data_IF_200766015704
#
_entry.id   IF_200766015704
#
_cell.length_a   1.000
_cell.length_b   1.000
_cell.length_c   1.000
_cell.angle_alpha   90.00
_cell.angle_beta   90.00
_cell.angle_gamma   90.00
#
_symmetry.space_group_name_H-M   'P 1'
#
loop_
_entity.id
_entity.type
_entity.pdbx_description
1 polymer ?
#
# COMPACT_ATOMS: atom_id res chain seq x y z
N UNK A 1 -30.00 -23.81 -22.55
CA UNK A 1 -28.48 -23.85 -23.41
C UNK A 1 -28.28 -23.35 -23.99
N UNK A 2 -27.87 -21.77 -23.73
CA UNK A 2 -27.52 -20.69 -25.18
C UNK A 2 -26.12 -21.18 -25.85
N UNK A 3 -26.19 -21.18 -26.77
CA UNK A 3 -24.78 -21.27 -27.94
C UNK A 3 -24.00 -19.90 -27.36
N UNK A 4 -22.39 -20.19 -26.42
CA UNK A 4 -21.82 -19.31 -27.03
C UNK A 4 -21.39 -19.22 -28.46
N UNK A 5 -21.84 -17.68 -29.12
CA UNK A 5 -21.39 -17.34 -30.51
C UNK A 5 -19.73 -17.05 -30.19
N UNK A 6 -19.17 -17.82 -31.29
CA UNK A 6 -17.63 -17.66 -31.05
C UNK A 6 -16.98 -16.08 -31.65
N UNK A 7 -16.17 -15.84 -30.81
CA UNK A 7 -16.03 -14.54 -30.70
C UNK A 7 -14.49 -14.43 -30.98
N UNK A 8 -14.27 -14.23 -32.55
CA UNK A 8 -12.83 -14.33 -33.42
C UNK A 8 -12.63 -12.57 -33.14
N UNK A 9 -11.48 -12.81 -32.46
CA UNK A 9 -10.44 -11.90 -32.12
C UNK A 9 -9.36 -11.88 -33.02
N UNK A 10 -9.17 -10.90 -34.14
CA UNK A 10 -8.10 -11.30 -35.26
C UNK A 10 -7.43 -9.80 -34.11
N UNK A 11 -5.95 -10.62 -33.61
CA UNK A 11 -4.76 -9.86 -33.38
C UNK A 11 -3.80 -9.75 -34.28
N UNK A 12 -3.17 -8.12 -34.15
CA UNK A 12 -1.64 -8.16 -35.02
C UNK A 12 -0.76 -9.40 -34.39
N UNK A 13 0.11 -9.50 -35.11
CA UNK A 13 1.48 -9.89 -34.17
C UNK A 13 1.82 -9.76 -33.03
N UNK A 14 1.63 -10.01 -32.02
CA UNK A 14 2.21 -10.26 -30.64
C UNK A 14 1.19 -9.15 -29.63
N UNK A 15 -0.04 -9.63 -29.85
CA UNK A 15 -1.21 -8.73 -29.00
C UNK A 15 -1.73 -10.58 -28.06
N UNK A 16 -1.73 -10.26 -26.79
CA UNK A 16 -2.27 -11.04 -26.49
C UNK A 16 -3.48 -10.49 -25.56
N UNK A 17 -4.59 -11.19 -25.52
CA UNK A 17 -5.86 -10.71 -24.43
C UNK A 17 -6.00 -11.60 -22.97
N UNK A 18 -6.46 -10.70 -22.88
CA UNK A 18 -6.74 -11.30 -21.33
C UNK A 18 -8.38 -11.31 -21.54
N UNK A 19 -9.35 -12.93 -21.55
CA UNK A 19 -10.87 -12.60 -21.39
C UNK A 19 -11.45 -13.47 -19.75
N UNK A 20 -12.03 -12.25 -19.33
CA UNK A 20 -12.92 -12.54 -18.33
C UNK A 20 -14.26 -12.22 -18.35
N UNK A 21 -15.16 -13.17 -17.69
CA UNK A 21 -16.61 -13.64 -17.67
C UNK A 21 -16.98 -12.52 -16.35
N UNK A 22 -17.91 -11.68 -16.28
CA UNK A 22 -18.47 -11.20 -15.00
C UNK A 22 -19.66 -11.98 -14.54
N UNK A 23 -20.08 -11.85 -13.54
CA UNK A 23 -21.64 -12.70 -13.21
C UNK A 23 -22.54 -12.32 -13.14
N UNK A 24 -22.58 -10.77 -14.51
CA UNK A 24 -23.38 -9.68 -15.15
C UNK A 24 -23.19 -10.89 -16.92
N UNK A 25 -23.10 -11.61 -16.72
CA UNK A 25 -22.78 -12.31 -18.10
C UNK A 25 -21.49 -11.81 -19.40
N UNK A 26 -21.45 -10.20 -18.93
CA UNK A 26 -20.62 -9.73 -20.09
C UNK A 26 -19.40 -10.15 -20.01
N UNK A 27 -18.74 -10.25 -21.05
CA UNK A 27 -17.44 -10.71 -21.50
C UNK A 27 -16.14 -9.40 -21.62
N UNK A 28 -15.44 -9.72 -21.29
CA UNK A 28 -14.33 -8.23 -20.80
C UNK A 28 -13.26 -8.78 -21.46
N UNK A 29 -13.01 -7.97 -22.48
CA UNK A 29 -11.62 -8.60 -23.45
C UNK A 29 -10.74 -7.46 -23.28
N UNK A 30 -9.57 -7.42 -22.54
CA UNK A 30 -8.72 -6.80 -22.03
C UNK A 30 -7.27 -7.14 -23.02
N UNK A 31 -6.53 -6.12 -24.12
CA UNK A 31 -5.62 -6.07 -24.25
C UNK A 31 -4.23 -6.48 -23.68
N UNK A 32 -3.54 -7.44 -23.83
CA UNK A 32 -2.42 -7.70 -22.61
C UNK A 32 -1.38 -7.05 -22.93
N UNK A 33 -0.68 -6.88 -24.02
CA UNK A 33 0.46 -6.56 -24.64
C UNK A 33 0.13 -4.82 -25.25
N UNK A 34 0.53 -3.55 -24.63
CA UNK A 34 0.59 -2.69 -25.20
C UNK A 34 3.00 -2.79 -25.14
N UNK A 35 3.02 -2.52 -26.33
CA UNK A 35 4.60 -2.39 -26.29
C UNK A 35 5.43 -1.34 -26.53
N UNK A 36 4.20 -0.38 -26.39
CA UNK A 36 4.35 1.05 -26.33
C UNK A 36 4.21 1.35 -25.62
N UNK A 37 5.32 1.86 -24.23
CA UNK A 37 5.03 2.84 -23.28
C UNK A 37 4.34 4.24 -23.45
N UNK A 38 3.48 4.65 -24.56
CA UNK A 38 3.22 5.36 -24.69
C UNK A 38 1.64 6.37 -25.23
N UNK A 39 0.91 5.22 -24.62
CA UNK A 39 -0.73 5.10 -24.59
C UNK A 39 -1.43 4.85 -23.63
N UNK A 40 -0.95 4.45 -22.41
CA UNK A 40 -1.67 4.72 -20.97
C UNK A 40 -1.78 6.03 -20.70
N UNK A 41 -2.70 6.64 -21.32
CA UNK A 41 -3.79 7.54 -20.37
C UNK A 41 -3.91 6.79 -18.99
N UNK A 42 -3.71 8.07 -18.65
CA UNK A 42 -3.55 7.41 -16.58
C UNK A 42 -5.00 6.99 -16.48
N UNK A 43 -5.78 5.36 -16.89
CA UNK A 43 -6.73 5.48 -16.57
C UNK A 43 -6.36 4.70 -14.76
N UNK A 44 -7.16 5.62 -13.47
CA UNK A 44 -6.66 4.41 -12.45
C UNK A 44 -7.71 3.38 -12.70
N UNK A 45 -8.73 2.88 -13.37
CA UNK A 45 -9.44 1.91 -13.79
C UNK A 45 -8.93 0.83 -14.41
N UNK A 46 -7.75 0.67 -14.78
CA UNK A 46 -7.07 -0.01 -15.00
C UNK A 46 -5.49 -0.36 -14.70
N UNK A 47 -4.94 -0.62 -13.49
CA UNK A 47 -3.91 -0.73 -12.97
C UNK A 47 -2.74 -1.51 -13.78
N UNK A 48 -1.37 -0.75 -14.06
CA UNK A 48 -0.55 -1.16 -14.78
C UNK A 48 -0.30 -2.81 -14.33
N UNK A 49 -0.11 -3.97 -14.75
CA UNK A 49 0.64 -5.08 -14.27
C UNK A 49 1.85 -5.46 -14.34
N UNK A 50 3.01 -4.90 -13.90
CA UNK A 50 4.29 -5.31 -14.23
C UNK A 50 4.49 -6.46 -14.76
N UNK A 51 5.93 -6.59 -15.89
CA UNK A 51 6.19 -8.22 -16.22
C UNK A 51 6.53 -9.24 -14.60
N UNK A 52 6.28 -10.12 -15.17
CA UNK A 52 6.63 -11.27 -14.08
C UNK A 52 5.51 -10.90 -12.71
N UNK A 53 4.60 -10.03 -12.53
CA UNK A 53 3.10 -10.12 -11.68
C UNK A 53 2.41 -11.10 -12.70
N UNK A 54 1.17 -11.00 -12.09
CA UNK A 54 0.16 -11.36 -12.04
C UNK A 54 -0.99 -11.37 -10.72
N UNK A 55 -2.23 -10.84 -11.71
CA UNK A 55 -3.39 -9.89 -10.99
C UNK A 55 -3.97 -11.66 -10.48
N UNK A 56 -4.48 -11.32 -8.90
CA UNK A 56 -4.90 -12.36 -8.74
C UNK A 56 -6.44 -12.43 -7.47
N UNK A 57 -6.83 -10.78 -7.52
CA UNK A 57 -8.33 -10.31 -6.65
C UNK A 57 -8.13 -9.22 -6.80
N UNK A 58 -9.77 -9.04 -6.90
CA UNK A 58 -9.98 -7.52 -6.46
C UNK A 58 -10.11 -6.80 -7.94
N UNK A 59 -10.63 -5.62 -7.73
CA UNK A 59 -11.01 -4.63 -8.63
C UNK A 59 -10.35 -3.26 -8.40
N UNK A 60 -9.85 -1.95 -9.44
CA UNK A 60 -9.21 -1.03 -8.76
C UNK A 60 -9.90 -0.35 -8.08
N UNK A 61 -10.80 -0.01 -7.60
CA UNK A 61 -11.71 0.42 -6.69
C UNK A 61 -11.94 0.14 -5.12
N UNK A 62 -11.66 -1.23 -4.78
CA UNK A 62 -11.61 -2.45 -4.14
C UNK A 62 -10.72 -3.21 -3.24
N UNK A 63 -9.45 -3.22 -4.11
CA UNK A 63 -8.22 -3.22 -3.56
C UNK A 63 -7.44 -4.82 -4.64
N UNK A 64 -7.47 -3.95 -5.99
CA UNK A 64 -6.98 -4.62 -7.12
C UNK A 64 -5.38 -5.32 -7.25
N UNK A 65 -5.55 -6.56 -6.29
CA UNK A 65 -3.92 -7.10 -5.88
C UNK A 65 -3.21 -7.81 -7.03
N UNK A 66 -1.87 -7.83 -7.30
CA UNK A 66 -1.11 -8.15 -8.44
C UNK A 66 -0.18 -9.29 -7.09
N UNK A 67 0.27 -10.58 -7.85
CA UNK A 67 1.26 -11.55 -6.57
C UNK A 67 2.35 -11.31 -7.55
N UNK A 68 3.73 -11.38 -7.35
CA UNK A 68 4.80 -11.60 -7.96
C UNK A 68 5.02 -12.90 -8.28
N UNK A 69 5.43 -13.26 -9.39
CA UNK A 69 5.86 -14.67 -9.84
C UNK A 69 6.97 -15.83 -9.00
N UNK A 70 8.26 -14.50 -8.60
CA UNK A 70 9.27 -15.65 -7.67
C UNK A 70 8.85 -15.06 -6.65
N UNK A 71 8.61 -14.85 -5.96
CA UNK A 71 8.30 -15.05 -4.34
C UNK A 71 7.21 -14.87 -3.30
N UNK A 72 5.95 -14.71 -4.75
CA UNK A 72 4.64 -14.75 -3.77
C UNK A 72 4.15 -13.29 -3.27
N UNK A 73 4.67 -12.12 -3.46
CA UNK A 73 4.92 -10.94 -2.76
C UNK A 73 3.39 -10.44 -3.14
N UNK A 74 2.71 -9.88 -2.49
CA UNK A 74 1.46 -9.50 -2.88
C UNK A 74 1.92 -7.51 -2.75
N UNK A 75 0.63 -7.16 -3.54
CA UNK A 75 0.91 -6.01 -3.98
C UNK A 75 -0.86 -5.65 -3.99
N UNK A 76 -1.26 -4.72 -3.45
CA UNK A 76 -2.25 -3.63 -3.56
C UNK A 76 -2.31 -2.50 -4.43
N UNK A 77 -3.06 -2.04 -5.51
CA UNK A 77 -2.97 -1.11 -6.14
C UNK A 77 -4.15 0.28 -5.12
N UNK A 78 -3.29 1.21 -5.15
CA UNK A 78 -3.78 2.69 -4.54
C UNK A 78 -4.16 3.40 -5.69
N UNK A 79 -6.02 3.40 -5.85
CA UNK A 79 -5.76 4.81 -6.91
C UNK A 79 -6.11 6.05 -6.36
N UNK A 80 -5.09 6.87 -6.82
CA UNK A 80 -5.09 8.56 -6.43
C UNK A 80 -5.87 9.21 -7.46
N UNK A 81 -6.93 9.33 -6.90
CA UNK A 81 -8.19 10.31 -7.35
C UNK A 81 -8.39 9.85 -8.76
N UNK A 82 -9.37 10.57 -9.37
CA UNK A 82 -10.19 10.23 -11.00
C UNK A 82 -9.02 11.08 -11.66
N UNK A 83 -9.03 10.47 -12.90
CA UNK A 83 -8.16 11.12 -13.94
C UNK A 83 -9.00 11.93 -14.95
N UNK A 84 -9.54 13.40 -14.60
CA UNK A 84 -10.45 13.65 -15.77
C UNK A 84 -9.64 13.69 -17.24
N UNK A 85 -10.32 13.35 -18.02
CA UNK A 85 -9.61 13.70 -19.42
C UNK A 85 -8.45 15.14 -20.06
N UNK A 86 -8.29 15.98 -18.85
CA UNK A 86 -7.68 17.30 -19.61
C UNK A 86 -6.02 17.14 -18.19
N UNK A 87 -6.43 15.60 -17.86
CA UNK A 87 -5.03 16.01 -16.51
C UNK A 87 -5.51 16.28 -15.51
N UNK A 88 -6.75 16.42 -14.87
CA UNK A 88 -6.88 17.16 -13.73
C UNK A 88 -7.65 15.43 -12.42
N UNK A 89 -7.27 15.53 -11.37
CA UNK A 89 -7.97 14.76 -10.44
C UNK A 89 -9.30 15.47 -9.84
N UNK A 90 -10.42 15.10 -10.15
CA UNK A 90 -11.66 16.09 -9.85
C UNK A 90 -11.68 17.75 -9.88
N UNK A 91 -11.00 18.09 -11.02
CA UNK A 91 -11.07 20.08 -11.45
C UNK A 91 -9.65 20.29 -9.84
N UNK A 92 -9.01 19.08 -9.22
CA UNK A 92 -7.43 19.56 -8.67
C UNK A 92 -6.50 19.13 -9.41
N UNK A 93 -4.87 20.03 -9.10
CA UNK A 93 -3.89 19.21 -9.98
C UNK A 93 -3.44 18.02 -8.98
N UNK A 94 -2.84 17.38 -9.38
CA UNK A 94 -2.54 15.93 -9.02
C UNK A 94 -1.60 16.17 -7.75
N UNK A 95 -0.79 16.88 -7.37
CA UNK A 95 -0.10 17.82 -5.99
C UNK A 95 -0.80 18.16 -5.10
N UNK A 96 -2.81 18.07 -5.62
CA UNK A 96 -3.20 18.21 -4.45
C UNK A 96 -3.67 16.37 -3.61
N UNK A 97 -3.93 16.01 -4.97
CA UNK A 97 -4.47 14.71 -4.50
C UNK A 97 -3.69 13.43 -3.89
N UNK A 98 -1.96 13.28 -4.28
CA UNK A 98 -0.75 12.88 -3.92
C UNK A 98 -0.19 13.58 -2.89
N UNK A 99 -0.46 12.67 -1.46
CA UNK A 99 0.13 14.07 -0.55
C UNK A 99 -0.05 13.80 1.03
N UNK A 100 0.49 14.36 1.92
CA UNK A 100 0.45 14.08 3.43
C UNK A 100 -1.07 15.03 3.55
N UNK A 101 -1.23 14.40 4.28
CA UNK A 101 -3.11 14.53 4.95
C UNK A 101 -2.51 15.20 6.13
N UNK A 102 -3.72 16.42 6.95
CA UNK A 102 -3.76 16.83 8.46
C UNK A 102 -5.04 16.16 8.72
N UNK A 103 -4.95 15.31 9.67
CA UNK A 103 -5.89 14.63 11.13
C UNK A 103 -6.07 16.04 12.08
N UNK A 104 -5.63 16.85 12.41
CA UNK A 104 -5.49 17.68 13.18
C UNK A 104 -6.90 18.02 13.78
N UNK A 105 -7.88 18.31 13.11
CA UNK A 105 -9.34 18.53 12.99
C UNK A 105 -10.19 17.18 13.58
N UNK A 106 -9.74 16.04 14.09
CA UNK A 106 -10.03 15.42 14.40
C UNK A 106 -9.89 15.09 15.91
N UNK A 107 -10.92 14.80 16.68
CA UNK A 107 -11.43 14.79 17.85
C UNK A 107 -10.73 13.93 19.18
N UNK A 108 -9.90 13.54 19.04
CA UNK A 108 -8.78 12.94 19.38
C UNK A 108 -7.58 13.78 19.60
N UNK A 109 -7.30 14.30 20.83
CA UNK A 109 -5.35 14.79 20.79
C UNK A 109 -4.40 14.79 19.65
N UNK A 110 -5.03 15.62 18.53
CA UNK A 110 -3.84 15.46 17.66
C UNK A 110 -3.20 14.49 17.16
N UNK A 111 -4.21 13.56 15.91
CA UNK A 111 -3.31 12.73 15.25
C UNK A 111 -2.33 13.41 14.63
N UNK A 112 -2.36 14.90 14.49
CA UNK A 112 -1.34 15.34 13.61
C UNK A 112 -1.11 17.09 14.93
N UNK A 113 -1.43 17.02 15.93
CA UNK A 113 -1.27 17.86 16.65
C UNK A 113 -0.34 19.16 16.32
N UNK A 114 1.13 18.67 16.08
CA UNK A 114 2.28 18.86 15.83
C UNK A 114 2.56 18.67 13.89
N UNK A 115 1.67 18.86 13.09
CA UNK A 115 1.64 18.48 11.61
C UNK A 115 3.17 19.35 11.52
N UNK A 116 2.78 20.66 11.86
CA UNK A 116 3.56 21.92 11.16
C UNK A 116 5.34 20.78 11.06
N UNK A 117 5.42 20.40 12.06
CA UNK A 117 7.06 20.15 12.85
C UNK A 117 6.93 18.23 12.06
N UNK A 118 6.12 17.56 11.54
CA UNK A 118 6.74 16.51 10.28
C UNK A 118 6.80 17.38 9.18
N UNK A 119 7.78 16.60 8.11
CA UNK A 119 8.08 16.98 7.15
C UNK A 119 8.53 15.61 6.17
N UNK A 120 8.50 15.51 4.89
CA UNK A 120 8.96 14.72 3.90
C UNK A 120 9.73 15.72 3.43
N UNK A 121 10.97 15.17 2.64
CA UNK A 121 11.65 15.47 1.52
C UNK A 121 11.51 15.36 0.07
N UNK A 122 11.37 16.16 -0.61
CA UNK A 122 11.08 15.62 -2.05
C UNK A 122 12.16 15.04 -2.64
N UNK A 123 12.50 13.76 -2.14
CA UNK A 123 13.86 12.97 -2.59
C UNK A 123 13.88 12.55 -3.93
N UNK A 124 14.76 12.26 -4.58
CA UNK A 124 14.87 11.94 -6.21
C UNK A 124 13.61 10.46 -6.15
N UNK A 125 13.65 9.95 -4.98
CA UNK A 125 12.54 8.44 -4.44
C UNK A 125 11.55 8.90 -4.86
N UNK A 126 11.06 9.58 -4.10
CA UNK A 126 9.36 10.57 -4.16
C UNK A 126 9.23 10.98 -5.36
N UNK A 127 10.27 11.73 -6.04
CA UNK A 127 9.65 12.79 -7.27
C UNK A 127 9.73 11.49 -8.93
N UNK A 128 9.68 10.28 -8.54
CA UNK A 128 9.72 8.94 -9.35
C UNK A 128 8.81 8.36 -8.97
N UNK A 129 8.31 8.82 -7.59
CA UNK A 129 6.97 8.17 -7.07
C UNK A 129 5.58 8.95 -7.81
N UNK A 130 6.05 10.66 -7.65
CA UNK A 130 5.14 11.21 -8.21
C UNK A 130 4.37 11.05 -9.67
N UNK A 131 5.97 11.07 -10.11
CA UNK A 131 5.74 10.89 -11.83
C UNK A 131 4.65 9.38 -12.19
N UNK A 132 5.41 8.69 -11.66
CA UNK A 132 4.75 7.26 -11.62
C UNK A 132 3.29 7.15 -11.67
N UNK A 133 2.97 7.92 -10.44
CA UNK A 133 1.83 7.87 -9.51
C UNK A 133 0.51 9.21 -10.92
N UNK A 134 0.99 10.05 -11.26
CA UNK A 134 0.61 11.20 -11.97
C UNK A 134 0.26 10.50 -13.70
N UNK A 135 1.38 9.32 -13.92
CA UNK A 135 1.31 8.74 -15.01
C UNK A 135 0.54 7.65 -15.26
N UNK A 136 0.02 7.10 -14.01
CA UNK A 136 -0.54 5.74 -13.76
C UNK A 136 -2.04 5.87 -13.03
N UNK A 137 -2.24 7.15 -12.44
CA UNK A 137 -3.17 7.55 -11.33
C UNK A 137 -3.37 6.66 -10.16
N UNK A 138 -2.29 5.91 -9.90
CA UNK A 138 -1.80 5.75 -8.30
C UNK A 138 -0.66 5.36 -8.42
N UNK A 139 -0.52 3.77 -7.54
CA UNK A 139 0.85 2.99 -6.85
C UNK A 139 0.39 1.99 -6.24
N UNK A 140 1.48 1.17 -5.95
CA UNK A 140 0.87 -0.22 -5.53
C UNK A 140 1.79 0.05 -4.08
N UNK A 141 1.03 -0.98 -2.98
CA UNK A 141 1.34 -0.95 -1.97
C UNK A 141 1.52 -2.46 -1.41
N UNK A 142 2.49 -2.98 -0.52
CA UNK A 142 2.36 -4.17 -0.13
C UNK A 142 0.97 -4.30 0.65
N UNK A 143 0.46 -5.95 0.45
CA UNK A 143 -0.85 -5.94 1.01
C UNK A 143 -0.67 -6.53 2.33
N UNK A 144 0.62 -7.43 2.74
CA UNK A 144 0.95 -7.20 4.39
C UNK A 144 1.95 -6.44 4.85
N UNK A 145 2.31 -6.28 5.77
CA UNK A 145 3.82 -5.92 6.80
C UNK A 145 4.60 -6.82 5.79
N UNK A 146 5.75 -6.46 5.76
CA UNK A 146 6.68 -7.44 5.45
C UNK A 146 7.65 -8.27 6.20
N UNK A 147 7.45 -9.48 5.85
CA UNK A 147 7.89 -10.53 6.70
C UNK A 147 9.46 -11.04 6.07
N UNK A 148 10.14 -11.87 6.89
CA UNK A 148 11.18 -12.32 6.41
C UNK A 148 11.22 -13.56 6.00
N UNK A 149 11.41 -14.27 5.00
CA UNK A 149 11.54 -15.91 4.67
C UNK A 149 12.71 -16.23 4.69
N UNK A 150 12.70 -16.95 5.69
CA UNK A 150 13.95 -17.80 6.19
C UNK A 150 14.18 -19.45 5.19
N UNK A 151 14.93 -19.10 4.47
CA UNK A 151 15.60 -20.13 3.71
C UNK A 151 16.65 -21.30 4.43
N UNK A 152 15.96 -22.28 5.27
CA UNK A 152 16.98 -22.85 6.44
C UNK A 152 18.43 -22.06 6.44
N UNK A 153 18.54 -21.61 8.16
CA UNK A 153 19.74 -21.39 8.61
C UNK A 153 20.17 -20.31 8.29
N UNK A 154 20.38 -19.69 6.83
CA UNK A 154 20.69 -18.54 6.49
C UNK A 154 19.98 -17.00 7.55
N UNK A 155 21.15 -16.53 8.21
CA UNK A 155 20.90 -14.97 8.90
C UNK A 155 20.48 -14.23 7.76
N UNK A 156 20.55 -14.34 6.44
CA UNK A 156 20.19 -13.57 5.64
C UNK A 156 18.92 -14.05 5.08
N UNK A 157 17.04 -13.47 5.87
CA UNK A 157 16.22 -14.00 5.24
C UNK A 157 15.54 -12.64 4.03
N UNK A 158 15.11 -13.20 3.05
CA UNK A 158 14.57 -12.82 1.85
C UNK A 158 13.04 -11.80 2.43
N UNK A 159 13.19 -10.48 2.01
CA UNK A 159 12.09 -9.90 2.41
C UNK A 159 10.80 -10.52 1.41
N UNK A 160 9.96 -10.45 2.11
CA UNK A 160 8.27 -10.31 1.11
C UNK A 160 7.04 -9.90 1.98
N UNK A 161 6.16 -9.93 0.77
CA UNK A 161 4.93 -9.48 1.55
C UNK A 161 4.13 -10.81 0.92
N UNK A 162 3.42 -11.47 1.99
CA UNK A 162 3.05 -12.46 2.37
C UNK A 162 2.10 -12.95 3.32
N UNK A 163 1.33 -13.60 3.52
CA UNK A 163 0.32 -14.04 4.48
C UNK A 163 0.64 -15.17 5.42
N UNK A 164 0.36 -15.25 6.87
CA UNK A 164 0.76 -16.08 7.94
C UNK A 164 2.48 -15.69 8.01
N UNK A 165 2.87 -15.21 8.09
CA UNK A 165 4.36 -14.74 8.28
C UNK A 165 4.34 -13.90 8.93
N UNK A 166 4.91 -13.54 10.39
CA UNK A 166 5.61 -12.78 11.54
C UNK A 166 6.12 -11.69 10.61
N UNK A 167 5.87 -10.29 10.70
CA UNK A 167 6.73 -8.75 10.56
C UNK A 167 7.51 -9.29 10.74
N UNK A 168 8.53 -8.56 9.71
CA UNK A 168 10.17 -8.73 9.98
C UNK A 168 10.52 -7.42 11.23
N UNK A 169 10.31 -7.07 12.29
CA UNK A 169 10.95 -6.30 13.51
C UNK A 169 12.32 -6.25 14.38
N UNK A 170 12.61 -5.75 14.99
CA UNK A 170 13.66 -5.68 15.53
C UNK A 170 14.53 -5.01 13.93
N UNK A 171 14.09 -3.98 13.43
CA UNK A 171 15.04 -3.36 12.44
C UNK A 171 15.20 -1.91 13.03
N UNK A 172 15.79 -1.25 12.53
CA UNK A 172 15.99 0.54 12.18
C UNK A 172 15.73 0.64 11.07
N UNK A 173 15.39 2.00 11.20
CA UNK A 173 14.67 3.29 9.72
C UNK A 173 15.99 2.48 8.52
N UNK A 174 17.30 2.55 8.80
CA UNK A 174 18.13 2.58 7.20
C UNK A 174 18.13 1.51 7.27
N UNK A 175 18.17 0.08 7.94
CA UNK A 175 17.73 -1.08 7.15
C UNK A 175 16.80 -1.43 6.69
N UNK A 176 15.34 -1.07 7.28
CA UNK A 176 14.15 -1.11 6.91
C UNK A 176 14.16 -0.25 5.42
N UNK A 177 14.64 0.27 5.09
CA UNK A 177 14.52 1.63 3.95
C UNK A 177 15.56 0.80 3.20
N UNK A 178 16.53 0.27 3.20
CA UNK A 178 17.67 -0.53 2.05
C UNK A 178 16.98 -1.91 1.77
N UNK A 179 16.13 -2.58 3.20
CA UNK A 179 15.86 -3.84 2.49
C UNK A 179 14.37 -4.00 2.05
N UNK A 180 13.80 -2.74 2.07
CA UNK A 180 12.57 -2.58 1.08
C UNK A 180 13.15 -2.08 -0.37
N UNK A 181 14.06 -1.66 -0.77
CA UNK A 181 14.43 -1.18 -1.84
C UNK A 181 15.13 -2.26 -2.52
N UNK A 182 15.10 -3.55 -2.28
CA UNK A 182 15.46 -4.95 -2.38
C UNK A 182 13.73 -5.96 -2.57
N UNK A 183 12.94 -5.88 -2.52
CA UNK A 183 11.86 -6.70 -3.14
C UNK A 183 12.01 -6.33 -4.22
N UNK A 184 12.19 -5.39 -5.11
CA UNK A 184 11.81 -5.86 -5.97
C UNK A 184 12.74 -4.15 -6.93
N UNK A 185 13.77 -4.75 -7.77
CA UNK A 185 14.41 -3.58 -8.47
C UNK A 185 14.81 -4.11 -10.04
N UNK A 186 13.92 -4.05 -10.82
CA UNK A 186 14.24 -4.30 -12.25
C UNK A 186 14.29 -2.36 -12.84
N UNK A 187 14.12 -2.56 -14.25
CA UNK A 187 14.26 -1.64 -15.26
C UNK A 187 12.39 -1.56 -15.10
N UNK A 188 11.70 -1.62 -15.12
CA UNK A 188 9.93 -1.82 -15.25
C UNK A 188 9.66 -1.13 -13.82
N UNK A 189 9.85 -1.78 -12.57
CA UNK A 189 9.41 -1.55 -11.19
C UNK A 189 10.47 -1.48 -10.18
N UNK A 190 10.19 -0.54 -9.38
CA UNK A 190 11.15 -0.23 -8.00
C UNK A 190 10.35 -0.34 -6.70
N UNK A 191 10.61 -1.07 -5.53
CA UNK A 191 10.69 -1.09 -4.45
C UNK A 191 10.91 -0.11 -3.52
N UNK A 192 10.60 0.59 -2.58
CA UNK A 192 11.11 1.64 -1.65
C UNK A 192 10.33 1.73 -0.40
N UNK A 193 10.66 1.97 0.80
CA UNK A 193 10.05 2.08 2.46
C UNK A 193 8.73 3.16 1.97
N UNK A 194 7.78 2.65 2.20
CA UNK A 194 6.44 3.98 2.23
C UNK A 194 6.93 5.29 2.26
N UNK A 195 6.51 6.10 1.99
CA UNK A 195 6.28 7.17 2.28
C UNK A 195 5.44 8.00 3.05
N UNK A 196 5.33 9.35 3.90
CA UNK A 196 3.89 9.57 4.22
C UNK A 196 2.67 9.94 3.45
N UNK A 197 3.27 10.33 2.28
CA UNK A 197 2.21 10.57 1.03
C UNK A 197 1.39 9.38 0.61
N UNK A 198 2.01 8.40 0.76
CA UNK A 198 1.28 7.53 0.22
C UNK A 198 0.84 6.68 1.03
N UNK A 199 1.19 6.62 2.70
CA UNK A 199 0.02 6.52 3.59
C UNK A 199 -0.85 6.67 3.58
N UNK A 200 -0.91 8.20 3.68
CA UNK A 200 -2.42 8.92 3.64
C UNK A 200 -3.03 8.62 2.56
N UNK A 201 -2.42 8.58 1.49
CA UNK A 201 -3.24 8.26 0.02
C UNK A 201 -3.82 7.29 0.15
N UNK A 202 -3.63 6.07 1.08
CA UNK A 202 -4.34 4.75 1.47
C UNK A 202 -5.39 5.23 2.28
N UNK A 203 -4.94 5.85 3.04
CA UNK A 203 -6.19 6.33 4.33
C UNK A 203 -7.42 6.75 3.54
N UNK A 204 -6.45 8.03 3.07
CA UNK A 204 -7.79 8.62 1.94
C UNK A 204 -8.64 7.91 0.88
N UNK A 205 -8.03 6.57 0.02
CA UNK A 205 -8.78 5.61 -0.60
C UNK A 205 -9.99 4.91 0.45
N UNK A 206 -9.57 4.54 1.93
CA UNK A 206 -10.18 4.20 2.48
C UNK A 206 -11.82 4.77 2.73
N UNK A 207 -11.37 6.04 2.86
CA UNK A 207 -12.43 6.84 3.10
C UNK A 207 -13.49 7.21 2.01
N UNK A 208 -12.88 7.14 0.91
CA UNK A 208 -13.50 7.44 -0.81
C UNK A 208 -14.61 6.04 -0.85
N UNK A 209 -13.53 5.38 -0.27
CA UNK A 209 -14.29 3.99 -0.47
C UNK A 209 -15.49 3.51 0.15
N UNK A 210 -15.48 4.50 1.25
CA UNK A 210 -16.31 4.50 2.20
C UNK A 210 -16.43 2.73 3.12
N UNK A 211 -14.83 2.40 3.11
CA UNK A 211 -14.22 0.60 3.67
C UNK A 211 -14.36 1.01 5.16
N UNK A 212 -13.75 2.34 5.41
CA UNK A 212 -13.50 3.12 6.67
C UNK A 212 -13.91 4.74 6.75
N UNK A 213 -14.91 4.55 7.89
CA UNK A 213 -15.06 6.31 8.10
C UNK A 213 -13.78 6.85 8.65
N UNK A 214 -14.07 8.53 8.50
CA UNK A 214 -13.06 9.02 9.12
C UNK A 214 -12.45 9.03 10.65
N UNK A 215 -13.91 8.54 11.10
CA UNK A 215 -13.22 8.20 13.11
C UNK A 215 -12.89 6.96 13.13
N UNK A 216 -13.07 6.09 12.37
CA UNK A 216 -12.44 4.87 12.42
C UNK A 216 -11.17 4.78 12.05
N UNK A 217 -10.75 6.04 11.24
CA UNK A 217 -8.97 5.90 10.70
C UNK A 217 -7.82 6.94 12.02
N UNK A 218 -9.23 8.28 12.38
CA UNK A 218 -8.37 9.05 12.82
C UNK A 218 -8.74 9.07 14.74
N UNK A 219 -10.08 8.69 14.70
CA UNK A 219 -10.15 8.60 16.22
C UNK A 219 -10.25 7.45 17.10
N UNK A 220 -10.72 6.03 16.39
CA UNK A 220 -10.85 4.73 17.02
C UNK A 220 -10.34 3.70 15.53
N UNK A 221 -9.69 3.12 15.69
CA UNK A 221 -9.00 1.84 15.12
C UNK A 221 -9.26 0.98 15.26
N UNK A 222 -9.29 0.54 16.53
CA UNK A 222 -9.59 -0.60 17.62
C UNK A 222 -10.31 -1.75 17.12
N UNK A 223 -11.32 -1.10 15.87
CA UNK A 223 -12.26 -2.25 15.68
C UNK A 223 -11.59 -3.38 14.69
N UNK A 224 -10.96 -2.25 13.96
CA UNK A 224 -10.34 -3.14 12.73
C UNK A 224 -8.74 -3.51 12.48
N UNK A 225 -8.29 -3.30 13.64
CA UNK A 225 -6.93 -3.17 13.64
C UNK A 225 -6.24 -4.48 14.68
N UNK A 226 -5.25 -4.91 15.23
CA UNK A 226 -4.64 -5.70 15.88
C UNK A 226 -4.06 -4.72 17.43
N UNK A 227 -4.74 -4.09 18.40
CA UNK A 227 -4.65 -3.51 19.04
C UNK A 227 -5.15 -4.31 20.65
N UNK A 228 -4.24 -4.05 21.82
CA UNK A 228 -4.06 -4.84 23.41
C UNK A 228 -5.83 -4.22 23.96
N UNK A 229 -6.40 -5.38 24.51
CA UNK A 229 -7.55 -5.31 25.16
C UNK A 229 -8.65 -4.84 23.99
N UNK A 230 -9.04 -5.50 23.10
CA UNK A 230 -10.23 -5.21 21.88
C UNK A 230 -10.17 -6.65 21.60
N UNK A 231 -11.70 -6.95 21.46
CA UNK A 231 -12.05 -7.87 21.24
C UNK A 231 -11.12 -9.17 19.94
N UNK A 232 -11.53 -10.14 20.68
CA UNK A 232 -10.50 -11.23 19.53
C UNK A 232 -8.76 -10.52 19.61
N UNK A 233 -8.06 -9.46 20.21
CA UNK A 233 -6.75 -9.50 19.93
C UNK A 233 -5.97 -10.00 20.74
N UNK A 234 -5.25 -10.39 20.52
CA UNK A 234 -4.04 -11.51 21.48
C UNK A 234 -3.29 -10.91 22.51
N UNK A 235 -3.55 -9.27 22.03
CA UNK A 235 -2.49 -8.41 23.00
C UNK A 235 -1.56 -8.54 22.26
N UNK A 236 -0.51 -8.89 21.42
CA UNK A 236 0.91 -8.69 21.01
C UNK A 236 1.11 -9.27 19.72
N UNK A 237 2.30 -8.80 19.15
CA UNK A 237 2.26 -8.81 17.60
C UNK A 237 2.03 -10.37 16.63
N UNK A 238 1.73 -10.70 15.99
CA UNK A 238 0.95 -11.83 15.37
C UNK A 238 1.72 -12.14 13.45
N UNK A 239 1.13 -13.20 13.10
CA UNK A 239 1.40 -13.44 11.51
C UNK A 239 0.56 -11.91 11.32
N UNK A 240 0.90 -11.75 9.78
CA UNK A 240 0.53 -10.66 9.16
C UNK A 240 -1.03 -11.38 8.26
N UNK A 241 -1.81 -10.70 8.39
CA UNK A 241 -3.35 -11.32 7.73
C UNK A 241 -3.71 -12.44 8.11
N UNK A 242 -3.60 -12.48 9.20
CA UNK A 242 -4.17 -13.75 10.05
C UNK A 242 -6.01 -13.51 10.56
N UNK A 243 -6.33 -12.39 10.22
CA UNK A 243 -7.54 -12.22 10.18
C UNK A 243 -8.51 -10.77 9.36
N UNK A 244 -9.45 -11.24 8.92
CA UNK A 244 -9.92 -10.61 8.11
C UNK A 244 -10.15 -9.39 8.55
N UNK A 245 -10.99 -9.37 9.21
CA UNK A 245 -11.31 -8.02 10.31
C UNK A 245 -10.74 -7.10 10.11
N UNK A 246 -9.15 -7.08 10.30
CA UNK A 246 -8.38 -6.27 9.72
C UNK A 246 -7.56 -6.09 8.69
N UNK A 247 -8.57 -6.31 7.75
CA UNK A 247 -8.31 -6.15 6.54
C UNK A 247 -9.44 -4.79 5.89
N UNK A 248 -8.66 -3.90 5.19
CA UNK A 248 -9.06 -2.65 4.03
C UNK A 248 -9.18 -2.93 3.06
N UNK A 249 -9.80 -2.66 1.72
CA UNK A 249 -9.58 -3.00 0.54
C UNK A 249 -8.48 -3.92 0.08
N UNK A 250 -8.28 -5.33 0.89
CA UNK A 250 -7.11 -6.33 1.03
C UNK A 250 -5.94 -5.69 0.96
N UNK A 251 -5.87 -4.57 1.94
CA UNK A 251 -4.68 -4.52 2.59
C UNK A 251 -5.28 -5.19 4.21
N UNK A 252 -3.94 -5.67 4.76
CA UNK A 252 -4.29 -5.98 5.70
C UNK A 252 -3.19 -5.71 7.19
N UNK A 253 -3.45 -5.37 8.46
CA UNK A 253 -2.69 -5.33 9.17
C UNK A 253 -2.41 -3.37 9.06
N UNK A 254 -2.99 -2.69 8.46
CA UNK A 254 -2.99 -1.27 8.33
C UNK A 254 -2.80 -0.61 9.52
N UNK A 255 -4.00 -1.15 10.50
CA UNK A 255 -4.05 -0.59 11.98
C UNK A 255 -3.65 -1.47 12.93
N UNK A 256 -2.51 -1.51 13.67
CA UNK A 256 -1.80 -1.95 14.96
C UNK A 256 -0.91 -3.39 14.02
N UNK A 257 -0.99 -4.49 15.14
CA UNK A 257 0.00 -5.37 14.73
C UNK A 257 1.52 -4.99 15.12
N UNK A 258 1.64 -4.09 14.08
CA UNK A 258 3.02 -3.58 14.27
C UNK A 258 3.17 -1.90 13.44
N UNK A 259 3.82 -1.24 14.64
CA UNK A 259 4.40 0.48 14.17
C UNK A 259 4.78 -0.06 12.51
N UNK A 260 4.72 1.08 11.87
CA UNK A 260 5.65 0.86 10.23
C UNK A 260 6.59 2.09 9.86
N UNK A 261 7.47 2.01 9.69
CA UNK A 261 8.77 3.22 9.43
C UNK A 261 7.85 3.68 8.09
N UNK A 262 8.40 4.61 8.05
CA UNK A 262 7.81 5.64 6.75
C UNK A 262 8.72 6.41 6.59
N UNK A 263 9.47 6.98 5.34
CA UNK A 263 10.34 8.10 4.80
C UNK A 263 9.81 9.76 5.60
N UNK A 264 8.98 9.64 6.09
CA UNK A 264 8.68 11.17 6.95
C UNK A 264 9.84 10.98 7.76
N UNK A 265 9.78 12.70 8.20
CA UNK A 265 10.24 12.88 9.08
C UNK A 265 9.75 14.01 10.38
N UNK A 266 10.13 13.70 11.28
CA UNK A 266 10.06 14.74 12.59
C UNK A 266 11.27 15.47 12.70
N UNK A 267 10.56 16.76 13.70
CA UNK A 267 11.84 17.85 13.56
C UNK A 267 12.79 17.03 14.48
N UNK A 268 14.31 17.56 14.45
CA UNK A 268 15.55 16.72 15.29
C UNK A 268 15.88 15.20 14.96
N UNK A 269 15.41 14.62 13.58
CA UNK A 269 16.07 14.05 12.65
C UNK A 269 15.57 12.84 12.94
N UNK A 270 14.45 12.67 13.98
CA UNK A 270 13.75 11.41 13.73
C UNK A 270 12.73 11.02 12.83
N UNK A 271 11.96 9.83 12.80
CA UNK A 271 11.48 8.90 11.81
C UNK A 271 9.72 9.15 12.03
N UNK A 272 8.93 9.06 11.26
CA UNK A 272 7.39 8.93 11.39
C UNK A 272 7.55 7.25 11.34
N UNK A 273 6.67 7.11 12.30
CA UNK A 273 5.81 5.47 12.24
C UNK A 273 4.99 5.72 12.46
N UNK A 274 3.97 4.62 12.11
CA UNK A 274 2.37 4.92 11.66
C UNK A 274 1.54 3.75 11.64
N UNK A 275 0.17 3.15 12.18
CA UNK A 275 -0.13 2.62 12.37
C UNK A 275 -0.62 1.71 13.11
N UNK A 276 -0.09 2.48 14.61
CA UNK A 276 -0.17 1.75 15.88
C UNK A 276 0.51 -0.04 16.10
N UNK A 277 -0.01 -0.70 17.29
CA UNK A 277 0.68 -1.67 17.32
C UNK A 277 0.05 -2.55 18.28
N UNK A 278 -0.17 -3.87 18.15
CA UNK A 278 -0.78 -5.17 19.15
C UNK A 278 -0.45 -5.29 20.28
N UNK A 279 0.20 -4.49 20.89
CA UNK A 279 0.39 -4.48 22.37
C UNK A 279 0.03 -2.88 23.32
N UNK A 280 -0.53 -2.03 22.20
CA UNK A 280 -1.25 -0.54 22.71
C UNK A 280 -2.63 -0.89 23.04
N UNK A 281 -3.21 -0.32 23.85
CA UNK A 281 -4.45 -0.28 24.11
C UNK A 281 -5.11 1.18 24.25
N UNK A 282 -4.18 1.83 23.85
CA UNK A 282 -4.36 3.37 23.63
C UNK A 282 -5.32 3.79 22.43
N UNK A 283 -6.76 4.59 22.60
CA UNK A 283 -7.06 4.83 21.21
C UNK A 283 -6.40 5.80 20.37
N UNK A 284 -5.43 6.36 21.12
CA UNK A 284 -4.71 7.94 20.83
C UNK A 284 -3.57 7.15 19.56
N UNK A 285 -3.43 5.86 19.60
CA UNK A 285 -2.64 5.17 18.25
C UNK A 285 -3.15 4.36 17.50
N UNK A 286 -4.09 5.65 16.89
CA UNK A 286 -4.94 5.20 15.53
C UNK A 286 -3.99 4.83 14.22
N UNK A 287 -4.39 4.51 13.38
CA UNK A 287 -3.95 4.27 11.26
C UNK A 287 -3.29 5.57 11.14
N UNK A 288 -4.19 6.67 11.72
CA UNK A 288 -3.63 8.07 11.29
C UNK A 288 -2.80 8.14 11.90
N UNK A 289 -2.78 7.94 12.93
CA UNK A 289 -1.57 8.55 13.81
C UNK A 289 0.01 8.53 13.40
N UNK A 290 0.34 9.51 13.24
CA UNK A 290 1.60 9.88 13.62
C UNK A 290 2.67 9.89 14.74
N UNK A 291 3.35 8.56 15.21
CA UNK A 291 4.60 8.86 16.27
C UNK A 291 5.38 8.42 15.40
N UNK A 292 6.69 8.70 16.16
CA UNK A 292 7.90 9.06 16.00
C UNK A 292 9.16 8.58 16.64
N UNK A 293 10.06 7.46 16.00
CA UNK A 293 11.06 6.99 16.54
C UNK A 293 12.57 7.21 16.38
N UNK A 294 13.76 7.60 16.97
CA UNK A 294 14.86 7.73 16.58
C UNK A 294 15.21 6.31 15.13
N UNK A 295 15.60 6.67 14.56
CA UNK A 295 16.24 6.43 13.30
C UNK A 295 17.24 4.71 13.75
N UNK A 296 17.88 4.72 14.28
CA UNK A 296 18.95 3.74 15.00
C UNK A 296 18.17 2.55 15.69
N UNK A 297 16.81 3.29 16.07
CA UNK A 297 16.09 1.99 17.30
C UNK A 297 15.90 0.58 16.41
N UNK A 298 16.26 -0.39 17.12
CA UNK A 298 16.44 -1.80 16.39
C UNK A 298 16.29 -2.70 17.48
N UNK A 299 15.72 -2.55 18.40
CA UNK A 299 15.36 -3.30 19.62
C UNK A 299 13.95 -3.75 19.77
N UNK A 300 13.07 -2.77 19.15
CA UNK A 300 11.71 -2.76 19.33
C UNK A 300 11.36 -3.77 18.30
N UNK A 301 10.36 -4.69 18.97
CA UNK A 301 9.88 -6.01 18.32
C UNK A 301 8.19 -5.52 18.30
N UNK A 302 8.05 -4.54 17.95
CA UNK A 302 6.34 -3.67 17.18
C UNK A 302 6.87 -2.75 16.39
N UNK A 303 7.95 -2.49 15.89
CA UNK A 303 8.48 -1.70 14.31
C UNK A 303 8.87 -2.68 13.38
N UNK A 304 8.20 -2.88 12.80
CA UNK A 304 8.19 -2.94 11.25
C UNK A 304 7.98 -2.10 10.23
N UNK A 305 7.86 -2.68 8.83
CA UNK A 305 7.50 -1.97 7.40
C UNK A 305 6.46 -2.23 6.95
N UNK A 306 6.31 -1.49 5.74
CA UNK A 306 5.78 -1.94 4.40
C UNK A 306 6.87 -1.10 3.18
N UNK A 307 6.13 -1.55 2.14
CA UNK A 307 7.01 -1.60 0.78
C UNK A 307 5.99 -0.82 -0.31
N UNK A 308 6.49 0.33 -0.98
CA UNK A 308 5.57 0.49 -2.02
C UNK A 308 6.49 0.15 -3.44
N UNK A 309 5.63 0.32 -4.42
CA UNK A 309 6.34 -0.06 -5.98
C UNK A 309 5.75 1.06 -6.60
N UNK A 310 6.89 1.86 -7.38
CA UNK A 310 6.60 2.73 -8.43
C UNK A 310 6.94 2.23 -9.89
N UNK A 311 6.45 2.49 -11.02
CA UNK A 311 6.53 2.33 -11.76
C UNK A 311 7.09 2.70 -13.11
N UNK A 312 7.91 2.61 -13.91
CA UNK A 312 8.80 3.55 -14.80
C UNK A 312 7.40 3.61 -16.20
#
# INVERSE_FOLDING_TARGET
MERCEKIVLEAEKGITFNVSKRTSGELIIRALNSTTANEYSANYANPPIPKCYNHICGEWNNGFVIKKCSDGSQFVWIPVGSLEPNGTIDGKNFSEKFGRRNYENVRWYGADRYYSKFSEALSDELRKQCESVEKYGGFYISRYNISRYNVSKSSEGRPQSVEGFMPWVKIDFYDAKQIASTIENTEAVKSHLTFGAEYDSVLEWFIETKVKTLAEIAEDSTKWGNYANTENSPGKVVETGSREKWCANNIYDLAGNVYEWTQEQFEGGYRVVRGGNGETSDLRYTAARRHYEHPSVFFNNKLGFRAALWIK
#
